data_IF_900762969721
#
_entry.id   IF_900762969721
#
_cell.length_a   1.000
_cell.length_b   1.000
_cell.length_c   1.000
_cell.angle_alpha   90.00
_cell.angle_beta   90.00
_cell.angle_gamma   90.00
#
_symmetry.space_group_name_H-M   'P 1'
#
loop_
_entity.id
_entity.type
_entity.pdbx_description
1 polymer ?
#
# COMPACT_ATOMS: atom_id res chain seq x y z
N UNK A 1 26.45 8.56 -7.23
CA UNK A 1 25.50 8.08 -5.98
C UNK A 1 24.56 8.09 -7.21
N UNK A 2 24.27 6.24 -7.30
CA UNK A 2 22.84 5.81 -8.11
C UNK A 2 21.62 6.04 -7.03
N UNK A 3 20.42 6.61 -8.29
CA UNK A 3 19.18 7.14 -8.24
C UNK A 3 18.29 5.56 -7.89
N UNK A 4 17.37 5.24 -6.62
CA UNK A 4 16.58 4.65 -6.76
C UNK A 4 15.01 4.92 -6.83
N UNK A 5 14.43 4.12 -7.11
CA UNK A 5 12.26 4.52 -6.59
C UNK A 5 11.74 3.25 -6.02
N UNK A 6 11.60 3.71 -5.04
CA UNK A 6 11.24 2.93 -3.99
C UNK A 6 9.67 2.71 -4.19
N UNK A 7 9.00 1.88 -4.75
CA UNK A 7 7.20 1.74 -4.62
C UNK A 7 7.27 1.06 -3.04
N UNK A 8 5.95 1.91 -2.40
CA UNK A 8 5.90 1.96 -1.24
C UNK A 8 3.94 1.93 -1.19
N UNK A 9 3.35 0.78 -0.11
CA UNK A 9 1.88 0.31 -0.07
C UNK A 9 2.09 1.08 1.62
N UNK A 10 0.97 1.42 2.18
CA UNK A 10 0.39 1.45 3.72
C UNK A 10 -0.76 0.54 3.23
N UNK A 11 -0.52 -1.00 4.21
CA UNK A 11 -1.90 -1.11 4.80
C UNK A 11 -2.03 -1.49 6.02
N UNK A 12 -3.38 -1.67 6.26
CA UNK A 12 -4.04 -1.52 7.83
C UNK A 12 -4.55 -3.31 8.13
N UNK A 13 -4.34 -3.78 9.10
CA UNK A 13 -4.52 -5.19 9.62
C UNK A 13 -5.81 -4.66 10.76
N UNK A 14 -7.14 -5.14 10.68
CA UNK A 14 -8.02 -4.80 11.23
C UNK A 14 -9.10 -6.00 11.48
N UNK A 15 -9.37 -6.45 12.91
CA UNK A 15 -10.48 -7.43 13.04
C UNK A 15 -11.81 -6.56 13.77
N UNK A 16 -12.87 -7.12 12.34
CA UNK A 16 -13.67 -7.13 12.92
C UNK A 16 -15.01 -8.13 13.30
N UNK A 17 -15.57 -8.01 14.61
CA UNK A 17 -16.67 -8.68 14.77
C UNK A 17 -18.02 -8.44 14.31
N UNK A 18 -18.81 -9.34 13.60
CA UNK A 18 -19.86 -9.82 13.67
C UNK A 18 -20.72 -10.97 13.80
N UNK A 19 -21.74 -10.18 14.95
CA UNK A 19 -23.02 -11.03 15.66
C UNK A 19 -23.57 -11.90 14.47
N UNK A 20 -23.77 -13.23 13.67
CA UNK A 20 -24.97 -13.37 12.81
C UNK A 20 -24.82 -14.99 12.81
N UNK A 21 -26.01 -15.80 12.37
CA UNK A 21 -26.40 -17.06 12.57
C UNK A 21 -25.56 -18.13 11.53
N UNK A 22 -24.46 -17.80 10.76
CA UNK A 22 -23.89 -18.73 9.86
C UNK A 22 -22.69 -17.64 9.25
N UNK A 23 -21.51 -18.62 8.91
CA UNK A 23 -20.58 -17.91 8.58
C UNK A 23 -20.67 -17.39 6.95
N UNK A 24 -21.77 -17.42 6.71
CA UNK A 24 -22.53 -17.45 5.03
C UNK A 24 -23.42 -16.08 5.57
N UNK A 25 -23.88 -15.97 6.24
CA UNK A 25 -25.10 -14.49 6.91
C UNK A 25 -23.71 -13.75 7.41
N UNK A 26 -22.84 -13.76 8.30
CA UNK A 26 -22.04 -12.89 8.21
C UNK A 26 -21.24 -12.31 7.35
N UNK A 27 -20.45 -13.02 6.32
CA UNK A 27 -20.01 -13.16 4.84
C UNK A 27 -21.11 -12.07 3.66
N UNK A 28 -22.50 -11.84 4.04
CA UNK A 28 -23.30 -11.69 3.45
C UNK A 28 -23.52 -10.00 4.15
N UNK A 29 -23.53 -10.14 5.58
CA UNK A 29 -23.66 -8.76 6.18
C UNK A 29 -22.49 -7.72 5.88
N UNK A 30 -20.98 -8.08 5.76
CA UNK A 30 -20.05 -7.88 5.65
C UNK A 30 -20.06 -6.73 4.34
N UNK A 31 -20.73 -8.04 3.31
CA UNK A 31 -20.33 -6.79 1.81
C UNK A 31 -21.31 -6.30 1.59
N UNK A 32 -22.63 -5.89 2.81
CA UNK A 32 -23.85 -5.13 2.52
C UNK A 32 -23.39 -4.09 3.04
N UNK A 33 -22.69 -4.11 3.69
CA UNK A 33 -22.64 -3.09 5.47
C UNK A 33 -21.48 -2.17 4.45
N UNK A 34 -21.70 -0.56 4.34
CA UNK A 34 -20.54 0.25 4.18
C UNK A 34 -19.39 0.01 4.66
N UNK A 35 -18.36 0.46 3.96
CA UNK A 35 -17.03 0.27 4.52
C UNK A 35 -16.49 1.15 6.42
N UNK A 36 -17.33 2.24 6.05
CA UNK A 36 -17.28 3.72 7.01
C UNK A 36 -17.68 3.15 8.73
N UNK A 37 -18.76 2.13 8.14
CA UNK A 37 -19.40 0.98 9.58
C UNK A 37 -18.74 0.13 10.06
N UNK A 38 -18.23 -0.59 9.15
CA UNK A 38 -17.42 -1.69 9.03
C UNK A 38 -15.65 -1.22 10.05
N UNK A 39 -15.64 -0.01 9.95
CA UNK A 39 -14.19 0.77 10.46
C UNK A 39 -14.37 1.34 11.39
N UNK A 40 -15.56 1.42 12.02
CA UNK A 40 -16.01 2.41 12.95
C UNK A 40 -15.17 1.81 13.86
N UNK A 41 -14.38 2.60 14.43
CA UNK A 41 -13.55 2.38 16.02
C UNK A 41 -12.45 0.82 15.57
N UNK A 42 -11.90 1.12 14.53
CA UNK A 42 -11.34 0.59 14.39
C UNK A 42 -9.87 1.22 14.43
N UNK A 43 -8.67 0.96 14.94
CA UNK A 43 -7.36 2.16 15.05
C UNK A 43 -6.75 1.80 13.62
N UNK A 44 -6.83 3.20 13.11
CA UNK A 44 -5.63 3.39 12.14
C UNK A 44 -4.65 3.77 12.13
N UNK A 45 -3.87 3.93 12.91
CA UNK A 45 -3.24 5.03 13.70
C UNK A 45 -1.51 4.22 13.29
N UNK A 46 -1.61 2.89 13.54
CA UNK A 46 -0.30 1.90 13.16
C UNK A 46 -0.27 1.41 11.75
N UNK A 47 -0.47 1.90 10.32
CA UNK A 47 -0.41 1.54 9.31
C UNK A 47 1.38 0.46 9.24
N UNK A 48 1.09 -0.70 8.63
CA UNK A 48 1.85 -1.41 7.98
C UNK A 48 2.34 -1.01 7.02
N UNK A 49 3.83 -0.67 6.82
CA UNK A 49 4.56 -0.24 5.52
C UNK A 49 5.18 -1.39 4.98
N UNK A 50 4.72 -1.57 3.61
CA UNK A 50 5.17 -2.60 2.43
C UNK A 50 6.14 -1.94 1.67
N UNK A 51 7.27 -2.45 1.48
CA UNK A 51 8.25 -2.29 0.39
C UNK A 51 7.93 -3.06 -0.86
N UNK A 52 7.16 -2.68 -2.20
CA UNK A 52 6.72 -2.82 -3.16
C UNK A 52 7.65 -3.99 -3.93
N UNK A 53 8.60 -2.83 -4.02
CA UNK A 53 9.70 -2.56 -5.47
C UNK A 53 10.69 -1.53 -5.30
N UNK A 54 11.74 -2.12 -5.50
CA UNK A 54 13.17 -1.03 -5.62
C UNK A 54 13.77 -1.29 -6.94
N UNK A 55 13.44 -0.11 -7.57
CA UNK A 55 13.70 0.21 -9.07
C UNK A 55 14.97 0.61 -9.02
N UNK A 56 15.88 0.81 -9.36
CA UNK A 56 17.19 1.67 -10.38
C UNK A 56 16.72 2.01 -11.00
N UNK A 57 17.01 3.71 -11.05
CA UNK A 57 16.69 4.22 -12.30
C UNK A 57 18.40 4.30 -13.05
N UNK A 58 18.44 3.31 -13.67
CA UNK A 58 19.51 3.55 -14.62
C UNK A 58 19.98 4.56 -15.64
N UNK A 59 18.75 5.73 -16.04
CA UNK A 59 18.35 6.48 -17.07
C UNK A 59 18.52 7.69 -16.25
N UNK A 60 19.08 8.32 -14.60
CA UNK A 60 19.24 9.40 -14.24
C UNK A 60 20.03 10.09 -15.10
N UNK A 61 19.02 11.24 -15.44
CA UNK A 61 19.52 12.34 -16.90
C UNK A 61 21.03 13.10 -16.23
N UNK A 62 21.28 12.78 -14.52
CA UNK A 62 22.73 13.64 -14.28
C UNK A 62 23.78 12.82 -14.95
N UNK A 63 23.62 11.43 -15.45
CA UNK A 63 24.69 10.34 -15.85
C UNK A 63 24.77 11.05 -17.07
N UNK A 64 23.87 10.98 -17.68
CA UNK A 64 23.71 11.15 -19.59
C UNK A 64 23.86 12.56 -20.21
N UNK A 65 24.49 13.66 -19.10
CA UNK A 65 24.78 15.10 -19.62
C UNK A 65 26.52 15.08 -20.34
N UNK A 66 26.95 14.18 -20.29
CA UNK A 66 28.42 14.32 -20.36
C UNK A 66 29.23 13.13 -21.43
N UNK A 67 28.18 12.41 -22.47
CA UNK A 67 28.41 12.16 -23.12
C UNK A 67 29.46 12.82 -24.53
N UNK A 68 29.23 13.81 -24.55
CA UNK A 68 28.95 15.19 -26.07
C UNK A 68 29.90 16.04 -25.93
N UNK A 69 31.09 16.16 -24.53
CA UNK A 69 32.12 16.87 -24.05
C UNK A 69 33.29 15.82 -23.53
N UNK A 70 33.79 15.31 -24.61
CA UNK A 70 35.45 15.94 -24.64
C UNK A 70 36.10 15.41 -25.97
N UNK A 71 36.77 16.68 -26.52
CA UNK A 71 37.08 16.63 -28.00
C UNK A 71 38.11 15.39 -28.34
#
# INVERSE_FOLDING_TARGET
MKSYTVKMSKTYDFEVEVEAHSAESAKKQLIDTPFEKLTQGCDFSQPSLAINDVVLNEFDPRFYKDDNKVR
#
